data_IF_514124489048
#
_entry.id   IF_514124489048
#
_cell.length_a   1.000
_cell.length_b   1.000
_cell.length_c   1.000
_cell.angle_alpha   90.00
_cell.angle_beta   90.00
_cell.angle_gamma   90.00
#
_symmetry.space_group_name_H-M   'P 1'
#
loop_
_entity.id
_entity.type
_entity.pdbx_description
1 polymer ?
#
# COMPACT_ATOMS: atom_id res chain seq x y z
N UNK A 1 5.87 7.44 15.07
CA UNK A 1 6.23 5.81 15.04
C UNK A 1 6.30 5.13 14.06
N UNK A 2 6.85 4.16 13.53
CA UNK A 2 7.53 3.38 12.97
C UNK A 2 6.47 1.73 12.83
N UNK A 3 6.23 1.01 11.72
CA UNK A 3 6.60 -0.27 11.83
C UNK A 3 7.33 -0.93 10.47
N UNK A 4 7.71 -2.29 11.05
CA UNK A 4 8.73 -3.00 10.43
C UNK A 4 7.82 -3.91 9.30
N UNK A 5 6.57 -4.00 9.15
CA UNK A 5 5.87 -4.82 8.59
C UNK A 5 5.45 -4.33 7.24
N UNK A 6 6.13 -3.70 6.13
CA UNK A 6 5.99 -3.14 5.33
C UNK A 6 7.61 -3.00 4.24
N UNK A 7 8.47 -1.69 4.46
CA UNK A 7 9.61 -1.77 3.54
C UNK A 7 10.74 -2.54 4.45
N UNK A 8 10.65 -2.52 5.13
CA UNK A 8 11.45 -3.47 6.58
C UNK A 8 11.32 -5.01 6.48
N UNK A 9 10.12 -5.19 5.77
CA UNK A 9 9.90 -6.66 5.49
C UNK A 9 10.41 -7.51 7.03
N UNK A 10 10.23 -7.11 8.09
CA UNK A 10 9.69 -7.73 8.99
C UNK A 10 8.81 -7.76 10.29
N UNK A 11 8.37 -8.48 11.56
CA UNK A 11 7.60 -7.87 12.35
C UNK A 11 7.80 -7.27 13.45
N UNK A 12 7.00 -6.18 14.36
CA UNK A 12 7.17 -5.33 15.04
C UNK A 12 6.82 -3.70 14.91
N UNK A 13 7.90 -2.66 15.62
CA UNK A 13 7.73 -1.64 15.31
C UNK A 13 8.94 -0.92 16.04
N UNK A 14 8.66 0.72 16.50
CA UNK A 14 9.43 1.60 16.73
C UNK A 14 8.80 3.14 17.11
N UNK A 15 8.64 3.49 17.96
CA UNK A 15 8.37 5.22 18.42
C UNK A 15 9.59 5.36 18.53
N UNK A 16 10.14 6.86 18.52
CA UNK A 16 11.31 7.94 18.41
C UNK A 16 10.88 9.23 19.03
N UNK A 17 10.90 9.65 19.67
CA UNK A 17 10.59 10.72 20.47
C UNK A 17 11.38 11.16 21.63
N UNK A 18 11.33 12.59 22.26
CA UNK A 18 11.57 13.05 23.62
C UNK A 18 12.20 11.90 24.26
N UNK A 19 12.89 12.02 25.14
CA UNK A 19 13.20 10.85 25.83
C UNK A 19 12.08 11.19 26.99
N UNK A 20 11.82 12.09 27.77
CA UNK A 20 10.31 12.07 28.77
C UNK A 20 9.42 11.65 28.23
N UNK A 21 9.11 11.54 26.57
CA UNK A 21 8.18 10.60 26.35
C UNK A 21 8.21 9.61 26.11
N UNK A 22 9.21 8.90 25.70
CA UNK A 22 9.78 7.84 25.62
C UNK A 22 10.13 6.69 26.93
N UNK A 23 10.56 7.74 27.82
CA UNK A 23 9.92 7.21 29.42
C UNK A 23 8.93 6.91 29.92
N UNK A 24 8.02 8.16 29.96
CA UNK A 24 6.82 7.51 30.33
C UNK A 24 5.90 6.77 29.48
N UNK A 25 5.95 6.19 28.24
CA UNK A 25 5.76 4.75 27.17
C UNK A 25 6.43 3.73 28.03
N UNK A 26 7.53 3.58 28.28
CA UNK A 26 7.84 2.63 29.02
C UNK A 26 7.49 2.44 30.21
N UNK A 27 6.54 3.41 31.31
CA UNK A 27 6.72 3.15 32.27
C UNK A 27 4.54 2.94 32.15
N UNK A 28 3.88 3.17 31.54
CA UNK A 28 2.43 3.34 31.16
C UNK A 28 1.83 2.65 30.23
N UNK A 29 2.74 2.62 28.93
CA UNK A 29 2.28 1.98 28.31
C UNK A 29 1.45 0.45 27.80
N UNK A 30 0.22 -0.23 28.20
CA UNK A 30 0.13 -1.27 28.55
C UNK A 30 0.94 -2.21 27.13
N UNK A 31 0.11 -1.80 25.96
CA UNK A 31 0.37 -2.64 24.75
C UNK A 31 2.17 -3.26 24.94
N UNK A 32 3.12 -2.60 25.13
CA UNK A 32 4.36 -2.03 25.53
C UNK A 32 4.98 -3.21 26.74
N UNK A 33 4.33 -2.66 28.02
CA UNK A 33 4.78 -4.09 29.24
C UNK A 33 3.91 -5.35 29.26
N UNK A 34 2.84 -5.68 28.67
CA UNK A 34 1.97 -6.73 28.49
C UNK A 34 2.33 -7.54 26.99
N UNK A 35 3.80 -6.89 26.30
CA UNK A 35 4.37 -7.51 24.79
C UNK A 35 5.30 -7.73 25.11
N UNK A 36 5.84 -9.31 24.42
CA UNK A 36 7.02 -9.61 24.28
C UNK A 36 7.67 -8.82 23.11
N UNK A 37 9.42 -8.97 23.51
CA UNK A 37 10.08 -7.92 22.91
C UNK A 37 10.47 -8.64 21.26
N UNK A 38 10.77 -8.00 20.72
CA UNK A 38 11.17 -8.40 19.26
C UNK A 38 12.13 -9.43 19.40
N UNK A 39 12.28 -10.67 18.42
CA UNK A 39 12.94 -11.66 18.38
C UNK A 39 14.30 -10.82 17.83
N UNK A 40 15.88 -11.54 18.43
CA UNK A 40 16.78 -11.16 16.99
C UNK A 40 16.81 -11.19 16.15
N UNK A 41 16.20 -12.36 15.22
CA UNK A 41 16.66 -12.22 14.27
C UNK A 41 15.22 -11.49 12.89
N UNK A 42 14.18 -11.10 13.90
CA UNK A 42 13.53 -9.99 13.27
C UNK A 42 14.04 -8.31 13.13
N UNK A 43 14.37 -8.26 14.65
CA UNK A 43 15.77 -7.14 14.33
C UNK A 43 16.52 -6.83 13.96
N UNK A 44 16.80 -7.96 12.62
CA UNK A 44 18.54 -8.17 12.11
C UNK A 44 17.81 -8.14 10.84
N UNK A 45 16.74 -9.18 10.35
CA UNK A 45 16.19 -8.37 9.23
C UNK A 45 15.75 -6.98 9.06
N UNK A 46 15.55 -6.21 10.20
CA UNK A 46 14.67 -4.89 10.01
C UNK A 46 16.10 -3.80 9.80
N UNK A 47 16.91 -4.19 10.11
CA UNK A 47 18.10 -3.66 10.26
C UNK A 47 18.79 -3.55 8.60
N UNK A 48 18.62 -5.15 8.30
CA UNK A 48 19.27 -5.55 6.88
C UNK A 48 18.47 -5.15 5.72
N UNK A 49 17.40 -4.77 5.89
CA UNK A 49 16.52 -4.49 5.11
C UNK A 49 16.50 -2.93 5.28
N UNK A 50 16.88 -2.01 6.01
CA UNK A 50 17.54 -0.49 6.33
C UNK A 50 18.81 -0.37 5.68
N UNK A 51 19.62 -1.06 5.91
CA UNK A 51 20.96 -0.74 4.97
C UNK A 51 20.63 -0.88 3.12
N UNK A 52 20.09 -2.08 3.22
CA UNK A 52 19.34 -1.65 1.74
C UNK A 52 19.01 -0.79 0.97
N UNK A 53 17.96 -0.49 1.37
CA UNK A 53 17.14 1.23 1.37
C UNK A 53 18.42 1.98 1.10
N UNK A 54 19.79 2.20 2.37
CA UNK A 54 20.33 3.17 2.20
C UNK A 54 21.59 3.12 0.87
N UNK A 55 21.59 1.27 0.65
CA UNK A 55 23.07 1.18 -0.13
C UNK A 55 22.25 0.72 -1.36
N UNK A 56 20.76 0.81 -1.67
CA UNK A 56 20.58 0.53 -3.27
C UNK A 56 19.53 1.62 -3.36
N UNK A 57 19.51 2.69 -3.61
CA UNK A 57 18.77 3.79 -3.54
C UNK A 57 18.12 3.22 -5.51
N UNK A 58 18.85 3.04 -6.23
CA UNK A 58 18.05 2.45 -7.40
C UNK A 58 16.39 1.60 -7.10
N UNK A 59 16.74 0.84 -6.22
CA UNK A 59 15.07 0.91 -6.14
C UNK A 59 13.84 1.16 -5.53
N UNK A 60 14.22 2.31 -4.95
CA UNK A 60 13.20 3.23 -4.59
C UNK A 60 13.28 4.21 -6.06
N UNK A 61 14.09 4.55 -6.89
CA UNK A 61 14.15 4.99 -7.74
C UNK A 61 13.11 4.48 -8.84
N UNK A 62 13.44 3.01 -8.98
CA UNK A 62 12.93 2.01 -9.95
C UNK A 62 11.57 2.61 -9.31
N UNK A 63 10.87 2.23 -8.19
CA UNK A 63 9.93 2.50 -7.20
C UNK A 63 8.72 3.60 -8.29
N UNK A 64 9.75 4.76 -7.74
CA UNK A 64 8.98 5.91 -8.10
C UNK A 64 8.63 6.15 -9.47
N UNK A 65 9.68 5.57 -10.37
CA UNK A 65 9.65 5.50 -11.91
C UNK A 65 8.26 4.70 -12.08
N UNK A 66 8.05 3.24 -11.51
CA UNK A 66 7.10 2.74 -11.78
C UNK A 66 5.49 3.08 -11.53
N UNK A 67 5.32 3.91 -10.56
CA UNK A 67 4.49 4.79 -9.72
C UNK A 67 4.54 5.65 -10.55
N UNK A 68 4.93 6.53 -11.31
CA UNK A 68 4.82 8.06 -11.64
C UNK A 68 4.01 7.39 -13.40
N UNK A 69 4.48 6.46 -13.88
CA UNK A 69 3.77 6.06 -15.27
C UNK A 69 2.82 5.34 -15.11
N UNK A 70 2.40 4.39 -13.73
CA UNK A 70 1.08 4.06 -13.18
C UNK A 70 -0.39 5.18 -13.05
N UNK A 71 0.65 6.11 -12.40
CA UNK A 71 -0.26 7.00 -12.42
C UNK A 71 -1.08 8.38 -13.22
N UNK A 72 0.57 8.31 -14.52
CA UNK A 72 -0.05 8.64 -15.64
C UNK A 72 -1.67 7.96 -16.33
N UNK A 73 -0.95 6.52 -16.35
CA UNK A 73 -2.11 5.81 -17.20
C UNK A 73 -3.29 5.64 -17.01
N UNK A 74 -3.38 5.86 -15.48
CA UNK A 74 -4.56 5.52 -14.87
C UNK A 74 -5.33 6.93 -14.75
N UNK A 75 -4.87 8.05 -14.96
CA UNK A 75 -5.58 9.26 -15.48
C UNK A 75 -5.43 9.29 -16.83
N UNK A 76 -4.81 8.61 -17.75
CA UNK A 76 -5.31 8.72 -19.16
C UNK A 76 -6.28 8.01 -19.68
N UNK A 77 -6.37 6.77 -18.46
CA UNK A 77 -7.77 5.57 -18.78
C UNK A 77 -8.89 6.84 -18.02
N UNK A 78 -9.19 7.62 -17.50
CA UNK A 78 -10.23 7.92 -17.17
C UNK A 78 -10.55 7.63 -15.66
N UNK A 79 -9.77 7.19 -14.75
CA UNK A 79 -9.80 6.60 -13.54
C UNK A 79 -9.88 7.91 -12.21
N UNK A 80 -10.73 8.13 -11.57
CA UNK A 80 -10.48 8.85 -10.74
C UNK A 80 -9.84 7.99 -9.54
N UNK A 81 -8.81 8.90 -9.10
CA UNK A 81 -7.58 8.54 -8.54
C UNK A 81 -6.88 9.43 -6.85
N UNK A 82 -7.81 10.50 -7.21
CA UNK A 82 -8.16 11.48 -5.90
C UNK A 82 -6.38 11.98 -6.27
N UNK A 83 -5.91 13.06 -4.88
CA UNK A 83 -4.70 13.34 -5.06
C UNK A 83 -3.53 12.48 -4.41
N UNK A 84 -3.34 11.50 -5.07
CA UNK A 84 -1.95 10.91 -4.04
C UNK A 84 -1.08 11.19 -4.85
N UNK A 85 -0.04 11.06 -4.20
CA UNK A 85 1.17 10.91 -4.33
C UNK A 85 2.77 9.68 -3.55
N UNK A 86 1.77 8.83 -3.73
CA UNK A 86 2.65 7.64 -3.11
C UNK A 86 2.48 6.41 -4.42
N UNK A 87 3.14 5.34 -3.54
CA UNK A 87 3.06 4.13 -4.70
C UNK A 87 1.76 3.34 -4.67
N UNK A 88 0.91 3.86 -3.47
CA UNK A 88 -0.33 3.96 -3.20
C UNK A 88 -0.91 4.02 -3.85
N UNK A 89 -2.12 4.07 -5.25
CA UNK A 89 -3.30 4.20 -5.88
C UNK A 89 -4.64 3.71 -5.85
N UNK A 90 -5.28 4.69 -5.24
CA UNK A 90 -6.73 4.88 -5.09
C UNK A 90 -7.50 4.47 -6.16
N UNK A 91 -8.66 3.67 -6.59
CA UNK A 91 -9.07 3.71 -7.81
C UNK A 91 -10.95 3.96 -6.93
N UNK A 92 -11.43 4.99 -6.84
CA UNK A 92 -12.91 5.17 -6.30
C UNK A 92 -13.58 4.84 -7.35
N UNK A 93 -14.85 3.90 -6.56
CA UNK A 93 -15.71 3.23 -7.03
C UNK A 93 -16.97 3.68 -6.47
N UNK A 94 -17.05 3.95 -5.52
CA UNK A 94 -18.14 5.19 -4.52
C UNK A 94 -19.24 4.21 -4.14
N UNK A 95 -19.31 3.12 -4.32
CA UNK A 95 -19.91 2.21 -4.04
C UNK A 95 -19.69 0.48 -3.26
N UNK A 96 -20.02 0.13 -2.05
CA UNK A 96 -19.23 -0.80 -1.53
C UNK A 96 -19.53 -2.43 -2.35
N UNK A 97 -20.96 -2.64 -2.80
CA UNK A 97 -20.95 -3.84 -3.49
C UNK A 97 -20.31 -3.84 -5.03
N UNK A 98 -20.81 -2.77 -5.49
CA UNK A 98 -19.56 -2.49 -7.07
C UNK A 98 -18.22 -2.76 -6.91
N UNK A 99 -17.50 -2.37 -5.30
CA UNK A 99 -15.92 -2.63 -4.75
C UNK A 99 -15.57 -4.25 -4.93
N UNK A 100 -16.46 -5.21 -4.06
CA UNK A 100 -16.12 -6.29 -4.32
C UNK A 100 -16.62 -6.80 -5.82
N UNK A 101 -17.34 -6.27 -6.49
CA UNK A 101 -17.77 -7.42 -7.80
C UNK A 101 -16.06 -6.75 -8.91
N UNK A 102 -15.66 -5.31 -8.79
CA UNK A 102 -14.95 -4.78 -9.73
C UNK A 102 -13.35 -5.62 -9.23
N UNK A 103 -13.30 -6.30 -7.56
CA UNK A 103 -11.68 -6.67 -7.43
C UNK A 103 -12.23 -8.25 -7.63
N UNK A 104 -13.27 -8.73 -7.51
CA UNK A 104 -13.66 -10.29 -8.01
C UNK A 104 -13.11 -10.63 -9.42
N UNK A 105 -13.75 -9.41 -10.52
CA UNK A 105 -13.66 -9.35 -11.71
C UNK A 105 -11.95 -9.17 -12.11
N UNK A 106 -11.16 -8.38 -11.71
CA UNK A 106 -9.68 -7.52 -11.07
C UNK A 106 -9.32 -9.48 -11.10
N UNK A 107 -9.52 -9.80 -9.97
CA UNK A 107 -8.86 -11.11 -9.31
C UNK A 107 -9.00 -12.22 -10.96
N UNK A 108 -9.90 -12.26 -11.35
CA UNK A 108 -10.44 -13.55 -12.50
C UNK A 108 -9.85 -13.35 -13.56
N UNK A 109 -9.32 -12.21 -13.90
CA UNK A 109 -8.57 -11.61 -14.71
C UNK A 109 -6.80 -11.44 -14.58
N UNK A 110 -7.03 -12.40 -13.60
CA UNK A 110 -5.18 -11.94 -12.71
C UNK A 110 -4.47 -10.95 -12.36
N UNK A 111 -5.48 -9.97 -12.43
CA UNK A 111 -4.47 -8.53 -11.60
C UNK A 111 -5.46 -8.71 -9.81
N UNK A 112 -4.71 -8.64 -9.05
CA UNK A 112 -4.52 -8.98 -7.49
C UNK A 112 -4.28 -7.09 -6.78
N UNK A 113 -6.22 -6.79 -6.44
CA UNK A 113 -6.42 -5.45 -5.58
C UNK A 113 -6.60 -5.77 -4.36
N UNK A 114 -6.85 -4.63 -3.77
CA UNK A 114 -7.09 -4.70 -2.54
C UNK A 114 -8.68 -3.70 -2.53
N UNK A 115 -10.09 -4.26 -1.94
CA UNK A 115 -11.15 -3.45 -1.66
C UNK A 115 -10.70 -2.75 -0.26
N UNK A 116 -11.35 -1.05 -0.15
CA UNK A 116 -11.49 -0.43 0.64
C UNK A 116 -12.74 -0.27 0.84
N UNK A 117 -13.39 -0.55 1.80
CA UNK A 117 -14.24 -0.32 2.44
C UNK A 117 -15.03 -0.34 3.74
N UNK A 118 -16.27 0.54 4.38
CA UNK A 118 -16.74 0.46 5.69
C UNK A 118 -16.27 -0.64 6.36
N UNK A 119 -15.51 -0.28 8.04
CA UNK A 119 -15.53 0.62 8.55
C UNK A 119 -13.90 1.92 8.29
N UNK A 120 -13.00 0.36 7.24
CA UNK A 120 -11.75 1.69 6.93
C UNK A 120 -12.24 2.84 5.72
N UNK A 121 -12.92 3.18 5.25
CA UNK A 121 -13.41 4.26 4.55
C UNK A 121 -14.65 4.44 5.21
N UNK A 122 -15.17 6.50 4.68
CA UNK A 122 -16.66 6.28 4.48
C UNK A 122 -17.46 5.60 3.21
N UNK A 123 -18.73 5.48 3.32
CA UNK A 123 -19.80 4.46 2.17
C UNK A 123 -19.61 5.16 0.85
N UNK A 124 -19.50 6.37 0.81
CA UNK A 124 -19.15 7.40 -0.38
C UNK A 124 -17.62 7.65 -0.77
N UNK A 125 -16.91 6.86 -0.32
CA UNK A 125 -15.23 6.70 -0.66
C UNK A 125 -14.74 5.37 -0.61
N UNK A 126 -15.34 4.26 -0.89
CA UNK A 126 -15.31 3.29 -1.68
C UNK A 126 -14.21 3.14 -2.44
N UNK A 127 -13.78 2.35 -2.44
CA UNK A 127 -12.01 2.21 -3.63
C UNK A 127 -11.53 0.58 -3.83
N UNK A 128 -10.60 0.45 -4.83
CA UNK A 128 -9.76 -0.26 -5.11
C UNK A 128 -8.38 -0.10 -4.62
N UNK A 129 -7.70 -0.45 -4.21
CA UNK A 129 -6.38 0.03 -3.73
C UNK A 129 -5.39 -0.89 -4.72
N UNK A 130 -4.37 -0.08 -5.61
CA UNK A 130 -3.71 -0.60 -6.28
C UNK A 130 -2.64 -0.49 -6.00
N UNK A 131 -1.55 -1.18 -5.33
CA UNK A 131 0.10 -1.03 -4.42
C UNK A 131 1.13 -1.24 -5.88
N UNK A 132 1.96 -0.35 -5.66
CA UNK A 132 3.13 -0.65 -6.62
C UNK A 132 4.19 -1.17 -5.88
N UNK A 133 5.28 -1.91 -6.98
CA UNK A 133 6.55 -2.62 -6.09
C UNK A 133 7.32 -1.77 -7.37
N UNK A 134 8.82 -1.74 -6.70
CA UNK A 134 9.70 -1.66 -7.43
C UNK A 134 9.81 -2.85 -8.97
N UNK A 135 9.72 -3.96 -8.68
CA UNK A 135 10.14 -4.52 -9.84
C UNK A 135 8.51 -4.76 -10.86
N UNK A 136 8.00 -3.87 -10.54
CA UNK A 136 6.35 -3.71 -11.50
C UNK A 136 7.16 -3.21 -12.67
N UNK A 137 6.84 -3.74 -13.86
CA UNK A 137 7.45 -3.52 -14.74
C UNK A 137 6.01 -2.55 -15.94
N UNK A 138 6.44 -1.46 -17.23
CA UNK A 138 5.43 -0.96 -17.69
C UNK A 138 4.70 -2.13 -18.29
N UNK A 139 4.89 -3.02 -18.76
CA UNK A 139 4.11 -4.30 -19.64
C UNK A 139 2.99 -4.46 -18.33
N UNK A 140 3.43 -5.11 -17.49
CA UNK A 140 2.86 -5.16 -16.80
C UNK A 140 1.67 -4.56 -15.68
N UNK A 141 2.24 -3.01 -15.79
CA UNK A 141 1.25 -1.44 -15.70
C UNK A 141 0.28 -1.39 -16.74
N UNK A 142 0.43 -1.84 -17.76
CA UNK A 142 -0.32 -1.38 -18.91
C UNK A 142 -1.33 -2.86 -19.24
N UNK A 143 -1.06 -4.16 -18.97
CA UNK A 143 -2.06 -4.96 -18.66
C UNK A 143 -2.92 -4.85 -18.05
N UNK A 144 -2.34 -4.51 -16.86
CA UNK A 144 -3.41 -4.04 -15.45
C UNK A 144 -4.53 -2.99 -15.66
N UNK A 145 -3.71 -2.08 -16.20
CA UNK A 145 -4.87 -0.84 -16.91
C UNK A 145 -5.92 -1.25 -17.65
N UNK A 146 -5.61 -1.74 -18.28
CA UNK A 146 -6.46 -2.50 -19.86
C UNK A 146 -7.71 -3.79 -19.11
N UNK A 147 -7.16 -4.31 -17.90
CA UNK A 147 -8.26 -5.22 -17.00
C UNK A 147 -8.82 -4.64 -16.33
N UNK A 148 -8.39 -3.90 -15.58
CA UNK A 148 -9.15 -2.86 -14.68
C UNK A 148 -10.82 -2.03 -15.49
N UNK A 149 -9.53 -1.10 -16.78
CA UNK A 149 -11.03 -0.46 -17.21
C UNK A 149 -11.72 -1.06 -17.99
N UNK A 150 -12.03 -2.91 -18.48
CA UNK A 150 -12.54 -3.64 -18.78
C UNK A 150 -13.59 -4.03 -17.17
N UNK A 151 -13.34 -4.09 -16.18
CA UNK A 151 -13.56 -4.47 -14.81
C UNK A 151 -15.11 -3.35 -14.64
N UNK A 152 -14.42 -1.66 -14.60
CA UNK A 152 -14.85 -1.35 -14.14
C UNK A 152 -15.96 -1.00 -15.39
N UNK A 153 -16.33 -0.60 -16.35
CA UNK A 153 -16.83 -0.30 -17.29
C UNK A 153 -17.74 -1.73 -17.77
N UNK A 154 -17.67 -2.66 -17.29
CA UNK A 154 -18.40 -4.21 -16.56
C UNK A 154 -19.60 -3.47 -15.47
N UNK A 155 -19.21 -2.63 -15.01
CA UNK A 155 -20.39 -2.47 -13.70
C UNK A 155 -20.40 -0.66 -13.82
N UNK A 156 -20.29 -0.13 -14.98
CA UNK A 156 -21.05 1.26 -15.55
C UNK A 156 -19.74 2.03 -14.04
N UNK A 157 -18.76 2.09 -14.01
CA UNK A 157 -18.14 3.23 -12.72
C UNK A 157 -17.53 3.65 -13.32
N UNK A 158 -16.93 3.28 -14.86
CA UNK A 158 -15.92 4.20 -15.97
C UNK A 158 -16.36 4.85 -17.20
#
# INVERSE_FOLDING_TARGET
MGTFSKSLASIGGFIAADSSIINWLRHNARTYIFSASNTPAATASALEALHIIQDEPERLEALWEATNYALKRFREAGFEIGATESPIIPLYVRDTEKTFMVTKLAFDEGVFINPVIPPACAPQDTLVRVALMATHTKDQIDRAVEKLVKAFKALDIL
#
